data_IF_363572750899
#
_entry.id   IF_363572750899
#
_cell.length_a   1.000
_cell.length_b   1.000
_cell.length_c   1.000
_cell.angle_alpha   90.00
_cell.angle_beta   90.00
_cell.angle_gamma   90.00
#
_symmetry.space_group_name_H-M   'P 1'
#
loop_
_entity.id
_entity.type
_entity.pdbx_description
1 polymer ?
#
# COMPACT_ATOMS: atom_id res chain seq x y z
N UNK A 1 -15.60 -19.27 12.08
CA UNK A 1 -14.59 -18.35 12.93
C UNK A 1 -14.33 -17.08 12.48
N UNK A 2 -15.89 -15.74 12.71
CA UNK A 2 -16.12 -14.69 12.21
C UNK A 2 -15.06 -13.83 13.01
N UNK A 3 -14.21 -13.40 12.23
CA UNK A 3 -12.84 -12.23 13.27
C UNK A 3 -14.07 -11.29 12.71
N UNK A 4 -14.23 -10.46 13.80
CA UNK A 4 -14.58 -8.91 13.45
C UNK A 4 -13.62 -8.29 13.48
N UNK A 5 -13.71 -7.71 12.27
CA UNK A 5 -12.48 -6.92 11.94
C UNK A 5 -12.52 -5.80 12.51
N UNK A 6 -11.50 -5.36 13.69
CA UNK A 6 -11.76 -4.25 14.66
C UNK A 6 -11.13 -3.04 13.83
N UNK A 7 -11.91 -1.73 13.93
CA UNK A 7 -11.02 -0.72 13.38
C UNK A 7 -9.82 -0.34 13.30
N UNK A 8 -8.65 -0.60 12.10
CA UNK A 8 -7.42 0.23 12.49
C UNK A 8 -7.36 1.46 13.03
N UNK A 9 -6.78 1.72 14.50
CA UNK A 9 -6.58 3.13 14.69
C UNK A 9 -5.21 4.32 13.71
N UNK A 10 -5.69 4.14 12.54
CA UNK A 10 -5.13 4.99 11.65
C UNK A 10 -5.18 5.87 11.55
N UNK A 11 -4.44 7.15 11.75
CA UNK A 11 -4.39 8.42 11.66
C UNK A 11 -4.83 9.08 10.48
N UNK A 12 -6.13 9.95 10.45
CA UNK A 12 -6.41 10.33 9.20
C UNK A 12 -5.24 10.69 8.06
N UNK A 13 -5.74 10.96 6.58
CA UNK A 13 -4.66 11.28 5.28
C UNK A 13 -4.83 12.39 5.61
N UNK A 14 -5.25 13.41 6.00
CA UNK A 14 -4.43 15.09 5.71
C UNK A 14 -3.73 14.96 6.90
N UNK A 15 -3.41 14.22 7.43
CA UNK A 15 -2.05 14.18 9.16
C UNK A 15 -0.74 13.63 8.41
N UNK A 16 -1.03 13.11 7.24
CA UNK A 16 -0.42 11.90 6.73
C UNK A 16 0.74 12.83 5.40
N UNK A 17 2.31 12.78 5.37
CA UNK A 17 2.79 12.69 4.10
C UNK A 17 2.74 12.07 2.89
N UNK A 18 3.30 12.01 1.94
CA UNK A 18 2.82 11.60 0.63
C UNK A 18 4.24 10.82 1.06
N UNK A 19 3.97 9.52 0.02
CA UNK A 19 5.24 8.78 -0.24
C UNK A 19 6.16 9.97 -1.02
N UNK A 20 5.96 10.51 -1.94
CA UNK A 20 7.37 11.61 -2.87
C UNK A 20 7.64 13.09 -1.52
N UNK A 21 6.62 13.37 -0.77
CA UNK A 21 7.32 13.92 0.20
C UNK A 21 8.35 13.60 1.35
N UNK A 22 7.79 12.71 1.47
CA UNK A 22 8.49 11.58 2.95
C UNK A 22 9.76 11.12 2.18
N UNK A 23 10.11 10.43 0.83
CA UNK A 23 11.40 10.66 0.25
C UNK A 23 12.13 11.88 0.36
N UNK A 24 11.68 12.78 -0.29
CA UNK A 24 12.37 13.86 -0.54
C UNK A 24 12.69 14.56 0.70
N UNK A 25 12.16 14.49 1.88
CA UNK A 25 12.59 15.46 3.33
C UNK A 25 13.03 14.23 4.15
N UNK A 26 13.16 13.10 3.55
CA UNK A 26 14.50 12.41 4.36
C UNK A 26 15.65 12.02 3.86
N UNK A 27 16.10 13.42 3.67
CA UNK A 27 17.43 13.62 2.68
C UNK A 27 18.58 13.27 3.76
N UNK A 28 18.38 12.54 4.41
CA UNK A 28 19.47 12.58 5.49
C UNK A 28 20.54 11.04 4.84
N UNK A 29 21.64 10.98 4.27
CA UNK A 29 22.45 10.09 3.18
C UNK A 29 21.51 8.68 3.12
N UNK A 30 20.98 8.78 2.14
CA UNK A 30 19.60 7.80 1.52
C UNK A 30 21.29 6.86 1.20
N UNK A 31 21.03 5.61 1.77
CA UNK A 31 22.00 4.38 1.53
C UNK A 31 21.79 4.60 0.02
N UNK A 32 22.84 4.56 -1.04
CA UNK A 32 23.56 4.04 -2.29
C UNK A 32 22.37 2.92 -2.53
N UNK A 33 21.99 2.30 -2.35
CA UNK A 33 21.33 1.31 -2.38
C UNK A 33 19.51 1.62 -2.26
N UNK A 34 19.65 2.28 -1.36
CA UNK A 34 17.97 2.98 -1.25
C UNK A 34 17.93 4.02 -2.38
N UNK A 35 18.68 4.82 -2.80
CA UNK A 35 18.64 5.73 -3.35
C UNK A 35 18.65 5.14 -4.90
N UNK A 36 19.50 3.77 -5.04
CA UNK A 36 19.12 3.07 -6.56
C UNK A 36 17.82 2.21 -6.90
N UNK A 37 17.37 1.98 -5.65
CA UNK A 37 15.96 1.23 -5.54
C UNK A 37 14.65 1.91 -5.74
N UNK A 38 15.12 3.52 -5.14
CA UNK A 38 13.99 4.92 -5.28
C UNK A 38 14.20 5.21 -6.52
N UNK A 39 15.61 5.50 -7.37
CA UNK A 39 15.42 5.75 -8.27
C UNK A 39 15.06 4.58 -9.46
N UNK A 40 14.73 3.31 -9.85
CA UNK A 40 14.30 1.99 -10.11
C UNK A 40 12.85 2.62 -10.43
N UNK A 41 12.02 2.66 -9.42
CA UNK A 41 10.73 3.35 -9.40
C UNK A 41 10.51 4.85 -9.36
N UNK A 42 11.12 5.63 -9.71
CA UNK A 42 11.34 7.25 -9.86
C UNK A 42 11.45 6.98 -11.52
N UNK A 43 11.65 5.99 -12.21
CA UNK A 43 11.69 5.75 -13.76
C UNK A 43 10.37 5.25 -14.08
N UNK A 44 9.74 4.45 -13.49
CA UNK A 44 8.20 4.56 -13.09
C UNK A 44 7.34 5.76 -12.54
N UNK A 45 7.70 6.20 -11.81
CA UNK A 45 6.89 7.23 -11.00
C UNK A 45 7.45 8.83 -11.73
N UNK A 46 8.32 9.13 -12.59
CA UNK A 46 8.51 10.34 -13.35
C UNK A 46 7.50 10.65 -14.26
N UNK A 47 6.02 10.48 -14.45
CA UNK A 47 5.89 11.79 -14.84
C UNK A 47 4.70 12.10 -14.26
N UNK A 48 3.31 11.29 -13.89
CA UNK A 48 2.13 11.25 -13.61
C UNK A 48 2.04 9.61 -12.70
N UNK A 49 2.53 9.49 -11.56
CA UNK A 49 1.87 8.29 -10.98
C UNK A 49 0.19 8.05 -10.35
N UNK A 50 -0.50 7.83 -11.13
CA UNK A 50 -2.13 8.02 -11.22
C UNK A 50 -2.67 7.71 -9.38
N UNK A 51 -2.12 7.49 -8.87
CA UNK A 51 -2.31 6.85 -7.51
C UNK A 51 -1.31 7.84 -6.15
N UNK A 52 -1.99 9.06 -5.58
CA UNK A 52 -1.48 9.23 -4.27
C UNK A 52 -1.60 8.31 -3.25
N UNK A 53 -0.47 8.20 -2.92
CA UNK A 53 0.16 7.19 -1.16
C UNK A 53 0.31 7.57 -0.07
N UNK A 54 0.07 8.01 1.17
CA UNK A 54 0.05 8.49 2.19
C UNK A 54 0.68 6.81 3.20
N UNK A 55 1.83 6.78 3.71
CA UNK A 55 2.15 5.57 4.62
C UNK A 55 1.60 6.39 6.03
N UNK A 56 1.21 5.07 6.80
CA UNK A 56 0.88 5.16 8.09
C UNK A 56 1.95 5.60 9.01
N UNK A 57 2.60 4.54 8.55
CA UNK A 57 4.07 4.25 9.08
C UNK A 57 5.35 4.40 7.51
N UNK A 58 5.96 5.89 7.77
CA UNK A 58 6.80 5.92 6.43
C UNK A 58 8.30 4.73 6.44
N UNK A 59 8.86 4.63 7.94
CA UNK A 59 9.93 3.67 8.40
C UNK A 59 9.82 2.22 7.52
N UNK A 60 8.53 1.68 7.68
CA UNK A 60 8.01 0.53 7.21
C UNK A 60 7.59 0.32 5.97
N UNK A 61 7.35 1.58 5.23
CA UNK A 61 7.31 1.96 3.46
C UNK A 61 8.45 1.56 2.73
N UNK A 62 9.59 1.62 3.21
CA UNK A 62 10.90 1.99 2.89
C UNK A 62 12.07 0.49 3.45
N UNK A 63 11.46 -0.15 4.15
CA UNK A 63 12.23 -1.38 4.62
C UNK A 63 13.31 -0.91 5.58
N UNK A 64 13.55 0.26 6.43
CA UNK A 64 14.15 1.02 7.30
C UNK A 64 15.04 0.17 8.24
N UNK A 65 13.78 -0.91 8.81
CA UNK A 65 14.10 -1.70 9.86
C UNK A 65 13.03 -2.14 9.91
N UNK A 66 13.52 -4.14 10.79
CA UNK A 66 12.51 -5.12 10.98
C UNK A 66 11.24 -4.72 11.16
N UNK A 67 9.89 -5.03 11.19
CA UNK A 67 8.69 -4.49 11.79
C UNK A 67 8.01 -6.07 11.93
N UNK A 68 6.99 -6.04 12.16
CA UNK A 68 5.90 -6.99 12.24
C UNK A 68 5.38 -6.85 10.64
N UNK A 69 4.92 -8.08 10.16
CA UNK A 69 4.18 -8.27 8.11
C UNK A 69 3.16 -7.68 7.96
N UNK A 70 2.85 -5.98 8.41
CA UNK A 70 1.83 -5.61 8.38
C UNK A 70 2.41 -4.09 8.19
N UNK A 71 1.17 -3.43 7.11
CA UNK A 71 1.08 -2.33 6.31
C UNK A 71 0.17 -1.53 6.23
N UNK A 72 0.32 -0.74 6.14
CA UNK A 72 -0.87 0.60 6.10
C UNK A 72 -0.60 1.70 5.57
N UNK A 73 -1.56 1.92 4.72
CA UNK A 73 -0.81 3.06 3.88
C UNK A 73 -2.19 3.35 3.51
N UNK A 74 -3.10 4.99 3.20
CA UNK A 74 -4.32 5.45 2.57
C UNK A 74 -3.54 5.81 0.86
N UNK A 75 -4.15 5.44 0.30
CA UNK A 75 -4.28 5.60 -1.16
C UNK A 75 -6.10 5.96 -1.51
N UNK A 76 -5.58 7.21 -3.14
CA UNK A 76 -6.71 7.02 -3.93
C UNK A 76 -5.94 7.38 -5.12
N UNK A 77 -6.86 7.61 -6.37
CA UNK A 77 -6.74 7.91 -7.75
C UNK A 77 -6.31 9.31 -7.58
N UNK A 78 -5.38 10.02 -8.71
CA UNK A 78 -5.35 11.51 -8.63
C UNK A 78 -6.37 11.54 -9.64
N UNK A 79 -7.27 12.75 -9.51
CA UNK A 79 -7.96 12.88 -10.33
C UNK A 79 -9.30 12.64 -10.01
N UNK A 80 -10.06 13.08 -11.19
CA UNK A 80 -11.68 12.37 -11.19
C UNK A 80 -11.95 11.53 -12.05
N UNK A 81 -12.64 9.86 -11.38
CA UNK A 81 -13.17 8.84 -12.29
C UNK A 81 -14.02 9.07 -12.85
N UNK A 82 -15.16 9.81 -12.22
CA UNK A 82 -16.52 9.94 -12.98
C UNK A 82 -17.32 9.14 -12.08
N UNK A 83 -18.50 9.80 -11.53
CA UNK A 83 -19.90 8.68 -11.38
C UNK A 83 -20.51 7.46 -12.16
N UNK A 84 -19.50 7.86 -13.40
CA UNK A 84 -19.70 6.44 -14.13
C UNK A 84 -19.83 4.79 -13.36
N UNK A 85 -20.00 3.57 -14.09
CA UNK A 85 -20.09 2.41 -13.56
C UNK A 85 -18.85 2.00 -12.91
N UNK A 86 -19.03 1.51 -11.75
CA UNK A 86 -18.36 0.81 -10.52
C UNK A 86 -17.75 0.29 -11.05
N UNK A 87 -16.78 -0.36 -12.31
CA UNK A 87 -15.82 -0.96 -12.86
C UNK A 87 -14.47 0.02 -12.70
N UNK A 88 -14.47 0.74 -13.29
CA UNK A 88 -13.38 1.97 -13.27
C UNK A 88 -12.78 1.79 -11.94
N UNK A 89 -13.88 2.00 -10.69
CA UNK A 89 -12.97 2.39 -9.53
C UNK A 89 -12.73 0.81 -8.63
N UNK A 90 -13.31 -0.11 -9.20
CA UNK A 90 -12.96 -1.38 -9.18
C UNK A 90 -11.32 -1.69 -9.96
N UNK A 91 -11.23 -1.62 -10.77
CA UNK A 91 -9.90 -1.21 -11.83
C UNK A 91 -9.18 -1.06 -10.86
N UNK A 92 -8.86 0.51 -10.52
CA UNK A 92 -8.12 1.46 -10.15
C UNK A 92 -7.67 0.49 -8.39
N UNK A 93 -9.09 -0.25 -7.64
CA UNK A 93 -8.84 -0.73 -6.46
C UNK A 93 -7.82 -2.30 -6.91
N UNK A 94 -8.44 -2.69 -7.65
CA UNK A 94 -7.52 -4.23 -8.04
C UNK A 94 -5.60 -3.52 -8.37
N UNK A 95 -5.75 -2.65 -9.25
CA UNK A 95 -4.14 -1.88 -9.04
C UNK A 95 -3.68 -1.69 -8.27
N UNK A 96 -4.05 -1.46 -7.22
CA UNK A 96 -3.75 -1.02 -5.58
C UNK A 96 -3.61 -2.14 -4.87
N UNK A 97 -4.20 -2.93 -4.91
CA UNK A 97 -4.42 -4.37 -4.12
C UNK A 97 -2.72 -4.82 -3.99
N UNK A 98 -2.48 -4.79 -5.52
CA UNK A 98 -1.04 -5.47 -5.62
C UNK A 98 0.18 -4.56 -5.01
N UNK A 99 -0.27 -3.65 -4.45
CA UNK A 99 1.07 -2.62 -4.64
C UNK A 99 2.09 -2.98 -3.61
N UNK A 100 1.38 -3.62 -2.27
CA UNK A 100 2.61 -3.62 -1.38
C UNK A 100 2.82 -4.85 -0.42
N UNK A 101 1.57 -5.85 -1.20
CA UNK A 101 2.21 -7.40 -0.93
C UNK A 101 3.34 -8.00 -0.44
N UNK A 102 4.05 -8.38 -1.27
CA UNK A 102 5.22 -8.67 -0.94
C UNK A 102 6.22 -7.46 -0.43
N UNK A 103 6.14 -6.71 -0.34
CA UNK A 103 6.77 -5.92 0.52
C UNK A 103 6.47 -5.99 1.81
N UNK A 104 5.62 -6.12 2.47
CA UNK A 104 5.06 -6.47 3.55
C UNK A 104 5.70 -7.89 3.89
N UNK A 105 5.74 -8.71 3.51
CA UNK A 105 6.02 -10.04 3.86
C UNK A 105 7.61 -10.11 3.91
N UNK A 106 8.24 -9.25 3.84
CA UNK A 106 10.04 -9.07 3.53
C UNK A 106 9.90 -7.68 5.18
N UNK A 107 9.05 -7.17 5.54
CA UNK A 107 9.42 -6.51 6.66
C UNK A 107 9.92 -7.05 7.93
N UNK A 108 9.85 -8.26 8.09
CA UNK A 108 10.68 -8.85 9.21
C UNK A 108 11.76 -9.02 8.98
N UNK A 109 12.01 -9.07 7.24
CA UNK A 109 13.67 -9.57 6.91
C UNK A 109 14.20 -8.67 5.97
N UNK A 110 14.55 -7.40 7.20
CA UNK A 110 14.73 -6.27 6.12
C UNK A 110 16.22 -6.43 5.60
N UNK A 111 16.82 -6.86 5.99
CA UNK A 111 18.03 -7.56 5.48
C UNK A 111 18.21 -8.28 4.01
N UNK A 112 16.87 -8.93 4.24
CA UNK A 112 16.55 -10.23 3.18
C UNK A 112 16.40 -9.51 1.88
N UNK A 113 17.65 -10.00 0.71
CA UNK A 113 17.37 -9.41 -0.24
C UNK A 113 16.96 -10.59 -1.47
N UNK A 114 15.69 -10.79 -2.02
CA UNK A 114 14.87 -11.68 -2.82
C UNK A 114 15.55 -11.41 -3.80
N UNK A 115 16.01 -12.54 -4.77
CA UNK A 115 16.67 -12.76 -6.18
C UNK A 115 15.56 -12.46 -7.08
N UNK A 116 14.08 -12.96 -6.71
CA UNK A 116 12.97 -13.23 -7.84
C UNK A 116 12.34 -13.51 -6.88
N UNK A 117 10.82 -13.01 -6.73
CA UNK A 117 9.46 -12.65 -6.51
C UNK A 117 8.79 -12.87 -7.73
N UNK A 118 7.26 -13.62 -7.35
CA UNK A 118 6.14 -13.50 -7.99
C UNK A 118 5.42 -13.77 -7.33
N UNK A 119 3.87 -13.28 -7.67
CA UNK A 119 3.14 -13.44 -7.14
C UNK A 119 1.99 -14.77 -7.84
N UNK A 120 1.27 -15.58 -7.31
CA UNK A 120 0.74 -16.97 -7.36
C UNK A 120 -0.76 -16.67 -8.10
N UNK A 121 -1.41 -16.08 -6.47
CA UNK A 121 -2.69 -15.78 -7.06
C UNK A 121 -3.31 -14.53 -6.51
N UNK A 122 -4.02 -14.16 -6.99
CA UNK A 122 -4.54 -12.76 -6.24
C UNK A 122 -5.76 -12.63 -6.75
N UNK A 123 -6.77 -12.43 -5.36
CA UNK A 123 -8.60 -12.72 -5.19
C UNK A 123 -8.84 -11.32 -4.52
N UNK A 124 -10.25 -11.15 -5.01
CA UNK A 124 -10.36 -10.17 -4.45
C UNK A 124 -12.30 -10.00 -4.59
N UNK A 125 -12.57 -9.44 -3.33
CA UNK A 125 -14.19 -9.06 -2.79
C UNK A 125 -14.11 -8.05 -3.00
N UNK A 126 -15.23 -7.04 -3.55
CA UNK A 126 -15.88 -6.31 -3.32
C UNK A 126 -17.46 -5.99 -2.10
N UNK A 127 -17.07 -5.68 -1.01
CA UNK A 127 -18.38 -5.71 -0.28
C UNK A 127 -19.47 -5.11 -0.89
N UNK A 128 -18.78 -3.61 -1.09
CA UNK A 128 -20.07 -2.45 -1.21
C UNK A 128 -19.19 -1.75 -1.83
N UNK A 129 -20.67 -0.61 -2.76
CA UNK A 129 -19.76 0.25 -3.67
C UNK A 129 -18.76 1.84 -3.27
N UNK A 130 -17.71 2.10 -3.80
CA UNK A 130 -17.02 2.41 -3.50
C UNK A 130 -16.49 3.45 -4.51
N UNK A 131 -15.30 4.59 -4.18
CA UNK A 131 -14.94 5.59 -5.26
C UNK A 131 -13.30 5.50 -4.73
N UNK A 132 -12.90 4.82 -5.84
CA UNK A 132 -11.26 4.87 -5.92
C UNK A 132 -10.65 6.35 -6.07
N UNK A 133 -11.35 7.36 -6.63
CA UNK A 133 -10.76 8.20 -6.34
C UNK A 133 -10.88 9.42 -4.87
N UNK A 134 -11.71 8.90 -3.89
CA UNK A 134 -11.92 8.64 -2.52
C UNK A 134 -10.43 7.91 -1.80
N UNK A 135 -10.25 8.44 -0.32
CA UNK A 135 -9.12 8.16 0.75
C UNK A 135 -9.75 6.38 0.67
N UNK A 136 -8.70 5.48 0.65
CA UNK A 136 -9.14 3.98 0.73
C UNK A 136 -8.09 4.00 1.97
N UNK A 137 -8.20 3.32 3.08
CA UNK A 137 -7.14 2.85 3.85
C UNK A 137 -6.85 1.29 3.20
N UNK A 138 -5.91 1.08 3.11
CA UNK A 138 -4.84 -0.30 2.59
C UNK A 138 -4.43 -0.83 4.13
N UNK A 139 -4.96 -1.98 4.17
CA UNK A 139 -4.52 -2.73 5.72
C UNK A 139 -3.95 -3.95 4.88
N UNK A 140 -2.43 -4.43 4.74
CA UNK A 140 -2.20 -5.60 4.71
C UNK A 140 -1.52 -6.59 5.51
N UNK A 141 -1.19 -7.91 6.55
CA UNK A 141 -1.01 -8.02 6.86
C UNK A 141 -1.19 -10.27 6.51
N UNK A 142 0.34 -10.29 6.67
CA UNK A 142 0.98 -11.86 6.12
C UNK A 142 1.42 -12.58 7.60
N UNK A 143 -0.39 -13.63 7.90
CA UNK A 143 0.13 -14.26 9.16
C UNK A 143 1.06 -15.15 8.88
N UNK A 144 1.61 -15.91 7.65
CA UNK A 144 2.35 -17.22 7.62
C UNK A 144 3.03 -16.72 6.70
N UNK A 145 4.58 -16.52 6.38
CA UNK A 145 5.32 -16.57 5.56
C UNK A 145 5.62 -17.69 4.43
N UNK A 146 5.90 -19.12 5.08
CA UNK A 146 6.07 -20.26 4.55
C UNK A 146 5.15 -20.84 3.61
N UNK A 147 3.78 -20.48 3.27
CA UNK A 147 3.08 -20.10 1.95
C UNK A 147 3.15 -19.01 0.84
N UNK A 148 3.59 -17.86 1.90
CA UNK A 148 3.17 -16.47 1.32
C UNK A 148 2.15 -16.32 0.85
N UNK A 149 0.98 -16.16 2.01
CA UNK A 149 0.05 -16.16 1.84
C UNK A 149 -0.43 -14.89 2.53
N UNK A 150 -1.49 -13.90 2.30
CA UNK A 150 -1.71 -12.27 2.05
C UNK A 150 -2.83 -12.04 2.66
N UNK A 151 -3.41 -11.13 3.60
CA UNK A 151 -4.62 -11.01 3.54
C UNK A 151 -4.11 -9.24 3.00
N UNK A 152 -5.49 -8.91 2.43
CA UNK A 152 -5.59 -7.23 2.39
C UNK A 152 -6.96 -7.06 2.55
N UNK A 153 -7.06 -6.05 2.96
CA UNK A 153 -8.51 -5.25 3.53
C UNK A 153 -8.65 -3.59 2.92
N UNK A 154 -9.45 -3.26 2.10
CA UNK A 154 -9.65 -2.21 1.97
C UNK A 154 -10.60 -1.90 3.15
N UNK A 155 -10.78 -0.58 3.52
CA UNK A 155 -11.56 0.55 4.61
C UNK A 155 -12.07 2.28 3.47
N UNK A 156 -13.23 2.12 3.68
CA UNK A 156 -13.36 3.68 3.22
C UNK A 156 -12.94 4.56 4.68
N UNK A 157 -12.72 5.92 4.35
CA UNK A 157 -12.69 6.65 5.16
C UNK A 157 -13.23 6.92 6.73
N UNK A 158 -14.50 6.11 6.41
CA UNK A 158 -15.67 5.92 7.35
C UNK A 158 -14.88 4.19 8.23
N UNK A 159 -13.67 3.65 7.40
CA UNK A 159 -13.81 2.33 8.10
C UNK A 159 -14.67 1.39 7.63
N UNK A 160 -15.48 1.58 7.15
CA UNK A 160 -16.33 0.49 6.50
C UNK A 160 -15.50 -0.03 5.75
N UNK A 161 -15.92 -1.91 5.38
CA UNK A 161 -14.79 -2.32 3.85
C UNK A 161 -15.84 -2.59 3.11
N UNK A 162 -14.66 -2.03 1.83
CA UNK A 162 -15.21 -1.85 0.53
C UNK A 162 -15.72 -2.81 0.06
#
# INVERSE_FOLDING_TARGET
MHSSSQSSDAPYPQDLRSVLVTSVLNLEELDVDLYRCLKGLNKLLANEVPIEIKPVRPAHFHRLAPAEPKRLFWARARGYIGEGTMKLHCCVAAYVSDFALLGTVLLPYSEYKAYFTASLDHAMWFHSTFRSDEWMLYECESPWAGQHVFYCFFFSDTFNIL
#
